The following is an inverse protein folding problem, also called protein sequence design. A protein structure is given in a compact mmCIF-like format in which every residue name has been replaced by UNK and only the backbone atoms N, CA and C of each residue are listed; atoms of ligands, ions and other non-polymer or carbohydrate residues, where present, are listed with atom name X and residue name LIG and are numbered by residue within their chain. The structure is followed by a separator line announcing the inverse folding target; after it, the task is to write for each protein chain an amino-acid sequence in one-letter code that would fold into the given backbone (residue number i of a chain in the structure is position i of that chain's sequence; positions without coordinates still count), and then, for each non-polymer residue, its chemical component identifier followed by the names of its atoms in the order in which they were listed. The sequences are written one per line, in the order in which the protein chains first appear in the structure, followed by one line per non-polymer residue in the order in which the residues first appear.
data_IF_168676697259
#
_entry.id   IF_168676697259
#
_cell.length_a   1.000
_cell.length_b   1.000
_cell.length_c   1.000
_cell.angle_alpha   90.00
_cell.angle_beta   90.00
_cell.angle_gamma   90.00
#
_symmetry.space_group_name_H-M   'P 1'
#
loop_
_entity.id
_entity.type
_entity.pdbx_description
1 polymer ?
#
# COMPACT_ATOMS: atom_id res chain seq x y z
N UNK A 1 -21.55 -10.84 -1.21
CA UNK A 1 -19.69 -10.60 -0.51
C UNK A 1 -19.55 -9.20 -0.65
N UNK A 2 -19.08 -8.80 0.30
CA UNK A 2 -18.57 -7.41 0.14
C UNK A 2 -16.76 -7.82 -0.15
N UNK A 3 -16.85 -7.25 -1.41
CA UNK A 3 -14.97 -7.28 -1.85
C UNK A 3 -14.42 -6.92 -0.82
N UNK A 4 -13.31 -7.49 -0.01
CA UNK A 4 -12.31 -7.07 0.60
C UNK A 4 -11.75 -6.03 0.16
N UNK A 5 -11.55 -4.86 0.77
CA UNK A 5 -10.90 -3.43 0.41
C UNK A 5 -9.49 -3.08 1.36
N UNK A 6 -8.63 -2.44 0.73
CA UNK A 6 -7.76 -1.86 1.66
C UNK A 6 -7.50 -0.61 1.19
N UNK A 7 -7.05 0.62 2.38
CA UNK A 7 -6.44 1.82 2.13
C UNK A 7 -5.29 2.18 2.63
N UNK A 8 -4.69 3.27 1.80
CA UNK A 8 -3.08 3.56 1.74
C UNK A 8 -2.80 4.63 1.47
N UNK A 9 -2.22 5.01 2.67
CA UNK A 9 -1.36 6.53 2.13
C UNK A 9 -0.47 6.53 1.23
N UNK A 10 -0.17 6.73 0.12
CA UNK A 10 0.77 6.56 -0.60
C UNK A 10 1.88 7.70 -0.42
N UNK A 11 2.86 7.85 -0.02
CA UNK A 11 3.93 9.04 -0.18
C UNK A 11 5.14 8.55 -0.19
N UNK A 12 6.21 9.69 -0.99
CA UNK A 12 7.46 9.14 -1.48
C UNK A 12 7.62 7.96 -2.98
N UNK A 13 6.25 7.64 -3.11
CA UNK A 13 5.97 6.46 -4.54
C UNK A 13 6.63 7.70 -5.74
N UNK A 14 7.12 8.60 -6.02
CA UNK A 14 7.32 9.86 -7.21
C UNK A 14 7.56 8.73 -8.23
N UNK A 15 8.39 7.12 -8.66
CA UNK A 15 7.99 6.30 -9.46
C UNK A 15 7.04 5.76 -9.73
N UNK A 16 5.99 5.83 -8.97
CA UNK A 16 4.14 5.44 -9.26
C UNK A 16 3.74 6.58 -10.12
N UNK A 17 3.34 5.54 -11.06
CA UNK A 17 2.42 6.77 -12.18
C UNK A 17 1.21 6.31 -11.95
N UNK A 18 -0.36 6.77 -12.15
CA UNK A 18 -1.68 6.44 -12.28
C UNK A 18 -1.85 5.30 -12.84
N UNK A 19 -1.02 5.46 -14.24
CA UNK A 19 -1.30 4.57 -14.91
C UNK A 19 -0.82 3.13 -14.14
N UNK A 20 0.40 3.23 -13.35
CA UNK A 20 0.54 1.61 -12.62
C UNK A 20 -0.80 1.02 -11.78
N UNK A 21 -0.89 2.32 -11.21
CA UNK A 21 -2.36 1.47 -10.31
C UNK A 21 -3.46 1.89 -10.57
N UNK A 22 -3.66 2.01 -11.89
CA UNK A 22 -4.77 2.38 -12.69
C UNK A 22 -5.30 0.68 -13.63
N UNK A 23 -4.54 0.08 -14.15
CA UNK A 23 -4.00 -1.30 -14.15
C UNK A 23 -4.19 -2.50 -13.13
N UNK A 24 -4.29 -2.13 -11.81
CA UNK A 24 -4.15 -3.04 -10.88
C UNK A 24 -5.59 -3.06 -10.44
N UNK A 25 -6.45 -1.79 -10.84
CA UNK A 25 -8.20 -1.42 -10.25
C UNK A 25 -8.20 -0.52 -9.74
N UNK A 26 -6.87 -0.16 -8.80
CA UNK A 26 -6.90 0.52 -6.81
C UNK A 26 -7.41 1.72 -7.82
N UNK A 27 -8.43 2.54 -7.38
CA UNK A 27 -8.82 4.07 -7.00
C UNK A 27 -7.80 4.81 -6.36
N UNK A 28 -7.56 5.74 -7.14
CA UNK A 28 -7.22 7.25 -6.41
C UNK A 28 -8.31 7.90 -6.02
N UNK A 29 -8.49 7.69 -4.34
CA UNK A 29 -9.63 8.57 -3.65
C UNK A 29 -9.42 10.20 -4.02
N UNK A 30 -7.92 10.37 -3.09
CA UNK A 30 -7.86 11.80 -3.36
C UNK A 30 -5.62 12.00 -3.64
N UNK A 31 -5.73 12.72 -4.13
CA UNK A 31 -4.13 13.38 -4.79
C UNK A 31 -4.11 14.65 -3.80
N UNK A 32 -3.33 14.65 -3.21
CA UNK A 32 -2.91 15.52 -1.84
C UNK A 32 -2.11 16.12 -2.37
N UNK A 33 -0.49 15.90 -3.11
CA UNK A 33 -0.28 16.67 -3.60
C UNK A 33 0.84 15.89 -4.83
N UNK A 34 1.56 16.58 -5.47
CA UNK A 34 2.31 15.72 -6.89
C UNK A 34 3.41 13.89 -6.05
N UNK A 35 3.40 14.32 -4.70
CA UNK A 35 3.68 12.78 -4.39
C UNK A 35 3.12 12.44 -3.65
N UNK A 36 2.16 12.38 -2.99
CA UNK A 36 1.18 11.77 -2.04
C UNK A 36 -0.31 11.52 -2.11
N UNK A 37 -1.28 10.57 -2.39
CA UNK A 37 -2.11 10.21 -2.78
C UNK A 37 -3.13 9.12 -1.49
N UNK A 38 -3.95 9.32 -1.31
CA UNK A 38 -5.25 8.45 -0.93
C UNK A 38 -5.52 7.13 -1.79
N UNK A 39 -5.53 6.09 -1.48
CA UNK A 39 -5.50 4.81 -2.32
C UNK A 39 -6.67 3.90 -2.05
N UNK A 40 -7.32 3.49 -2.65
CA UNK A 40 -8.00 2.02 -2.33
C UNK A 40 -7.85 1.10 -3.48
N UNK A 41 -7.71 -0.12 -2.64
CA UNK A 41 -6.66 -1.05 -2.94
C UNK A 41 -7.76 -2.32 -2.85
N UNK A 42 -8.33 -2.91 -4.16
CA UNK A 42 -9.48 -4.32 -3.90
C UNK A 42 -8.50 -5.53 -3.84
N UNK A 43 -8.94 -6.55 -3.19
CA UNK A 43 -8.45 -7.67 -2.44
C UNK A 43 -7.75 -8.02 -3.47
N UNK A 44 -7.85 -8.23 -4.46
CA UNK A 44 -6.84 -9.16 -5.87
C UNK A 44 -5.81 -8.75 -6.21
N UNK A 45 -5.91 -7.29 -6.02
CA UNK A 45 -4.85 -6.60 -6.25
C UNK A 45 -3.53 -6.33 -5.27
N UNK A 46 -3.87 -7.00 -4.13
CA UNK A 46 -2.83 -6.24 -3.12
C UNK A 46 -1.51 -6.86 -3.18
N UNK A 47 -1.28 -8.28 -3.53
CA UNK A 47 -0.08 -8.56 -4.21
C UNK A 47 0.74 -8.31 -4.90
N UNK A 48 0.29 -7.67 -5.54
CA UNK A 48 0.82 -6.91 -6.96
C UNK A 48 0.72 -5.28 -6.37
N UNK A 49 0.12 -4.37 -5.73
CA UNK A 49 0.15 -3.50 -5.00
C UNK A 49 1.16 -3.56 -4.08
N UNK A 50 1.88 -4.19 -3.37
CA UNK A 50 3.14 -4.78 -2.70
C UNK A 50 4.48 -4.89 -3.29
N UNK A 51 4.32 -5.62 -4.87
CA UNK A 51 5.45 -5.98 -5.52
C UNK A 51 5.88 -4.27 -5.88
N UNK A 52 5.05 -3.67 -6.33
CA UNK A 52 4.90 -2.16 -6.71
C UNK A 52 5.67 -1.04 -6.18
N UNK A 53 5.27 -1.31 -4.87
CA UNK A 53 6.04 -0.58 -3.30
C UNK A 53 7.11 -1.11 -3.43
N UNK A 54 7.45 -1.68 -3.35
CA UNK A 54 8.91 -2.41 -2.90
C UNK A 54 9.65 -2.04 -3.68
N UNK A 55 9.62 -2.10 -5.23
CA UNK A 55 10.38 -1.66 -6.74
C UNK A 55 10.18 -0.30 -6.70
N UNK A 56 9.21 0.56 -6.35
CA UNK A 56 8.90 2.21 -6.69
C UNK A 56 8.90 2.73 -5.64
N UNK A 57 8.93 2.86 -4.42
CA UNK A 57 8.78 3.29 -3.15
C UNK A 57 10.22 3.97 -3.33
N UNK A 58 10.64 5.30 -2.78
CA UNK A 58 11.27 6.41 -2.76
C UNK A 58 12.41 5.67 -1.22
N UNK A 59 13.59 5.36 -1.32
CA UNK A 59 14.33 5.35 0.20
C UNK A 59 14.15 6.31 0.79
N UNK A 60 13.98 5.78 2.53
CA UNK A 60 13.70 6.46 3.35
C UNK A 60 12.20 7.02 3.58
N UNK A 61 11.55 6.66 2.69
CA UNK A 61 9.88 6.39 3.19
C UNK A 61 9.24 4.59 3.31
N UNK A 62 8.15 5.32 3.53
CA UNK A 62 7.39 3.86 4.02
C UNK A 62 5.69 4.04 3.42
N UNK A 63 4.97 2.80 3.16
CA UNK A 63 3.85 2.44 2.89
C UNK A 63 3.13 1.96 3.95
N UNK A 64 2.07 2.42 4.34
CA UNK A 64 0.81 1.50 5.14
C UNK A 64 0.14 0.96 4.06
N UNK A 65 -0.68 -0.32 4.66
CA UNK A 65 -2.16 -1.01 3.44
C UNK A 65 -2.89 -1.10 4.83
N UNK A 66 -3.77 -0.70 5.01
CA UNK A 66 -5.06 -0.72 6.11
C UNK A 66 -6.35 -1.42 6.00
N UNK A 67 -6.66 -2.59 6.24
CA UNK A 67 -7.82 -3.13 6.07
C UNK A 67 -8.02 -3.41 7.52
N UNK A 68 -9.55 -3.95 7.10
CA UNK A 68 -10.66 -4.43 8.65
C UNK A 68 -9.77 -5.12 9.39
N UNK A 69 -9.27 -5.98 9.36
CA UNK A 69 -8.43 -7.02 10.59
C UNK A 69 -6.93 -7.50 10.30
N UNK A 70 -6.66 -6.34 9.07
CA UNK A 70 -4.99 -6.89 8.89
C UNK A 70 -4.33 -5.62 8.55
N UNK A 71 -3.01 -5.33 9.05
CA UNK A 71 -2.03 -3.98 8.39
C UNK A 71 -0.81 -4.74 7.75
N UNK A 72 -0.49 -4.04 6.72
CA UNK A 72 0.66 -4.26 6.40
C UNK A 72 1.46 -2.64 6.25
N UNK A 73 2.83 -3.02 6.86
CA UNK A 73 3.69 -2.26 6.13
C UNK A 73 5.10 -2.58 5.94
N UNK A 74 4.95 -1.52 4.93
CA UNK A 74 6.87 -1.77 4.11
C UNK A 74 7.47 -0.64 3.89
N UNK A 75 8.72 -0.90 4.51
CA UNK A 75 9.87 0.65 4.85
C UNK A 75 10.30 0.04 3.96
N UNK A 76 11.12 1.39 3.13
CA UNK A 76 12.23 0.88 2.45
C UNK A 76 13.33 2.39 3.12
N UNK A 77 14.27 1.61 3.81
CA UNK A 77 15.18 2.14 4.05
C UNK A 77 15.90 3.54 3.31
N UNK A 78 16.95 4.51 4.06
CA UNK A 78 17.86 5.19 3.27
C UNK A 78 18.41 4.28 2.15
N UNK A 79 19.38 3.55 3.10
CA UNK A 79 20.39 2.24 2.23
C UNK A 79 19.17 1.83 1.13
N UNK A 80 18.21 1.67 0.66
CA UNK A 80 17.25 0.93 -0.16
C UNK A 80 17.11 -0.71 0.62
N UNK A 81 17.33 -1.10 2.01
CA UNK A 81 17.13 -2.23 2.86
C UNK A 81 15.49 -2.05 2.63
N UNK A 82 14.57 -3.03 2.56
CA UNK A 82 13.38 -2.95 3.23
C UNK A 82 13.03 -4.31 3.83
N UNK A 83 12.37 -3.67 4.83
CA UNK A 83 11.76 -3.87 6.08
C UNK A 83 10.24 -4.01 6.30
N UNK A 84 9.58 -5.38 6.23
CA UNK A 84 8.33 -5.96 6.29
C UNK A 84 7.63 -5.99 7.29
N UNK A 85 6.91 -5.50 8.05
CA UNK A 85 5.55 -5.76 9.24
C UNK A 85 4.22 -6.29 8.68
N UNK A 86 3.86 -7.24 9.32
CA UNK A 86 1.92 -7.98 9.26
C UNK A 86 1.54 -7.76 10.30
N UNK A 87 0.37 -6.88 10.58
CA UNK A 87 -0.12 -7.14 12.04
C UNK A 87 -1.69 -7.43 11.54
N UNK A 88 -2.12 -8.69 12.38
CA UNK A 88 -3.36 -9.06 11.94
C UNK A 88 -4.04 -9.07 13.23
N UNK A 89 -5.59 -9.13 13.33
CA UNK A 89 -6.30 -9.46 14.13
C UNK A 89 -6.14 -10.43 15.00
N UNK A 90 -5.82 -10.82 15.66
CA UNK A 90 -5.39 -12.51 17.06
C UNK A 90 -7.27 -12.36 17.04
N UNK A 91 -8.14 -13.23 16.34
CA UNK A 91 -9.22 -14.03 16.93
C UNK A 91 -9.05 -14.71 18.38
N UNK A 92 -9.45 -13.85 19.34
CA UNK A 92 -9.18 -14.93 20.54
C UNK A 92 -10.21 -15.72 20.60
N UNK A 93 -9.86 -17.17 20.21
CA UNK A 93 -10.85 -18.03 20.43
C UNK A 93 -11.39 -18.13 22.01
N UNK A 94 -12.38 -17.61 22.27
CA UNK A 94 -13.42 -17.86 23.74
C UNK A 94 -13.73 -19.27 23.23
#
# INVERSE_FOLDING_TARGET
MKSKKYKSYLMGAIQVQDADLTKLDIVIEHVENSTSKMLTIPYSSLEQYKRLIREKLSNGFWTDIVGTDLIYFIFKMPDGTLIEHEYSKKIALQ
#
